data_IF_251577733936
#
_entry.id   IF_251577733936
#
_cell.length_a   1.000
_cell.length_b   1.000
_cell.length_c   1.000
_cell.angle_alpha   90.00
_cell.angle_beta   90.00
_cell.angle_gamma   90.00
#
_symmetry.space_group_name_H-M   'P 1'
#
loop_
_entity.id
_entity.type
_entity.pdbx_description
1 polymer ?
#
# COMPACT_ATOMS: atom_id res chain seq x y z
N UNK A 1 -6.20 -11.58 -39.25
CA UNK A 1 -6.41 -10.27 -38.13
C UNK A 1 -5.24 -10.29 -37.10
N UNK A 2 -3.57 -9.40 -37.97
CA UNK A 2 -2.74 -9.32 -36.61
C UNK A 2 -2.21 -7.94 -36.70
N UNK A 3 -3.30 -6.96 -35.92
CA UNK A 3 -3.36 -5.78 -35.45
C UNK A 3 -3.72 -5.70 -33.69
N UNK A 4 -3.12 -6.59 -32.80
CA UNK A 4 -3.58 -6.64 -31.02
C UNK A 4 -2.28 -6.65 -30.22
N UNK A 5 -1.12 -6.31 -31.11
CA UNK A 5 0.08 -6.28 -30.61
C UNK A 5 1.10 -5.49 -29.12
N UNK A 6 0.21 -3.79 -30.16
CA UNK A 6 0.16 -2.91 -29.25
C UNK A 6 -0.86 -2.31 -28.52
N UNK A 7 -2.46 -3.06 -28.58
CA UNK A 7 -3.52 -2.64 -27.52
C UNK A 7 -2.93 -2.85 -26.14
N UNK A 8 -1.70 -4.13 -25.25
CA UNK A 8 -1.64 -4.04 -24.40
C UNK A 8 -1.04 -3.05 -23.62
N UNK A 9 -0.27 -1.88 -24.81
CA UNK A 9 0.58 -0.85 -24.78
C UNK A 9 2.18 -1.73 -23.49
N UNK A 10 2.16 -2.49 -24.66
CA UNK A 10 4.03 -3.57 -24.01
C UNK A 10 4.88 -2.05 -23.92
N UNK A 11 4.96 -1.46 -24.13
CA UNK A 11 6.25 -0.28 -24.11
C UNK A 11 5.78 1.00 -23.00
N UNK A 12 7.21 0.99 -21.87
CA UNK A 12 7.32 1.42 -21.07
C UNK A 12 7.87 2.33 -21.27
N UNK A 13 7.66 3.54 -19.99
CA UNK A 13 8.77 4.71 -19.94
C UNK A 13 8.24 6.02 -21.14
N UNK A 14 7.29 5.76 -21.46
CA UNK A 14 7.18 6.46 -22.83
C UNK A 14 7.20 5.99 -24.14
N UNK A 15 7.71 5.24 -24.56
CA UNK A 15 8.08 4.26 -25.66
C UNK A 15 7.00 4.34 -26.53
N UNK A 16 6.58 4.47 -27.85
CA UNK A 16 6.12 4.40 -29.08
C UNK A 16 5.50 3.00 -29.67
N UNK A 17 4.81 2.37 -29.07
CA UNK A 17 4.47 1.09 -29.74
C UNK A 17 4.21 1.30 -31.55
N UNK A 18 4.69 0.02 -32.19
CA UNK A 18 4.45 0.15 -33.70
C UNK A 18 4.48 -1.17 -33.99
N UNK A 19 3.39 -1.69 -34.77
CA UNK A 19 3.67 -3.16 -34.95
C UNK A 19 4.67 -3.21 -36.44
N UNK A 20 5.49 -4.54 -36.04
CA UNK A 20 6.15 -5.05 -36.67
C UNK A 20 6.25 -5.29 -38.07
N UNK A 21 7.14 -5.29 -39.39
CA UNK A 21 6.62 -5.31 -40.50
C UNK A 21 6.37 -7.14 -40.68
N UNK A 22 7.33 -8.31 -39.94
CA UNK A 22 6.85 -9.73 -40.00
C UNK A 22 5.64 -9.77 -39.01
N UNK A 23 4.98 -9.69 -38.52
CA UNK A 23 3.61 -9.92 -37.28
C UNK A 23 4.63 -9.10 -35.70
N UNK A 24 3.83 -8.93 -34.92
CA UNK A 24 4.22 -8.61 -33.45
C UNK A 24 4.56 -6.93 -33.38
N UNK A 25 5.14 -6.35 -32.51
CA UNK A 25 5.44 -5.04 -31.85
C UNK A 25 6.70 -4.62 -31.61
N UNK A 26 6.74 -3.43 -31.83
CA UNK A 26 8.28 -2.83 -31.40
C UNK A 26 8.25 -1.56 -31.23
N UNK A 27 8.97 -1.28 -30.01
CA UNK A 27 9.20 -0.37 -29.06
C UNK A 27 9.90 0.92 -29.46
N UNK A 28 9.58 2.03 -29.62
CA UNK A 28 10.30 3.18 -29.75
C UNK A 28 10.53 3.79 -28.51
N UNK A 29 11.79 3.46 -28.38
CA UNK A 29 12.31 4.58 -26.81
C UNK A 29 12.63 5.79 -26.74
N UNK A 30 12.10 6.54 -26.08
CA UNK A 30 12.49 7.56 -26.07
C UNK A 30 14.26 7.85 -25.62
N UNK A 31 14.77 8.85 -25.86
CA UNK A 31 15.79 9.31 -25.53
C UNK A 31 16.39 8.81 -23.90
N UNK A 32 17.50 8.20 -23.77
CA UNK A 32 17.61 7.62 -22.15
C UNK A 32 17.24 6.21 -21.86
N UNK A 33 15.68 5.62 -22.44
CA UNK A 33 15.72 4.20 -22.24
C UNK A 33 16.09 3.13 -23.62
N UNK A 34 15.71 2.07 -23.35
CA UNK A 34 16.32 1.13 -23.78
C UNK A 34 15.62 -0.31 -23.87
N UNK A 35 15.70 -1.20 -24.33
CA UNK A 35 15.37 -2.65 -23.96
C UNK A 35 14.56 -2.89 -24.82
N UNK A 36 13.17 -4.53 -25.25
CA UNK A 36 12.84 -4.58 -26.12
C UNK A 36 11.21 -3.88 -25.79
N UNK A 37 11.34 -3.38 -24.42
CA UNK A 37 9.81 -2.25 -23.87
C UNK A 37 9.97 -1.61 -23.50
N UNK A 38 11.18 -0.78 -23.45
CA UNK A 38 12.03 0.10 -23.33
C UNK A 38 12.22 0.60 -21.65
N UNK A 39 12.33 -0.96 -21.37
CA UNK A 39 12.62 -1.08 -19.64
C UNK A 39 13.96 -0.88 -19.09
N UNK A 40 14.99 -0.50 -19.76
CA UNK A 40 16.07 -0.70 -19.60
C UNK A 40 16.84 0.90 -19.40
N UNK A 41 17.23 1.44 -18.79
CA UNK A 41 17.94 3.02 -18.49
C UNK A 41 19.62 2.42 -18.86
N UNK A 42 18.86 3.65 -19.76
CA UNK A 42 20.66 3.48 -21.10
C UNK A 42 21.01 5.37 -20.32
N UNK A 43 20.86 5.91 -20.06
CA UNK A 43 21.59 7.04 -19.54
C UNK A 43 21.48 7.44 -18.55
N UNK A 44 21.96 7.69 -17.55
CA UNK A 44 22.35 8.34 -16.39
C UNK A 44 21.79 9.78 -16.44
N UNK A 45 20.71 10.55 -16.38
CA UNK A 45 20.26 12.33 -16.54
C UNK A 45 20.80 12.95 -15.67
N UNK A 46 21.30 12.71 -14.41
CA UNK A 46 21.60 13.06 -13.15
C UNK A 46 23.41 13.32 -13.34
N UNK A 47 24.41 12.82 -14.32
CA UNK A 47 25.64 12.69 -14.39
C UNK A 47 25.74 14.15 -14.81
N UNK A 48 24.96 15.25 -15.50
CA UNK A 48 24.81 16.29 -15.91
C UNK A 48 24.75 17.70 -14.53
N UNK A 49 24.58 17.08 -14.13
CA UNK A 49 24.20 17.54 -12.75
C UNK A 49 22.96 18.91 -12.83
N UNK A 50 22.00 18.56 -13.41
CA UNK A 50 20.77 18.96 -13.35
C UNK A 50 20.49 20.14 -12.64
N UNK A 51 19.87 19.82 -11.75
CA UNK A 51 19.54 20.61 -10.13
C UNK A 51 20.30 21.30 -9.76
N UNK A 52 19.30 22.77 -9.82
CA UNK A 52 19.60 24.18 -9.16
C UNK A 52 20.20 23.74 -7.32
N UNK A 53 21.05 24.17 -6.96
CA UNK A 53 21.33 24.59 -5.52
C UNK A 53 22.50 23.13 -5.22
N UNK A 54 23.29 23.55 -4.44
CA UNK A 54 24.21 22.23 -3.73
C UNK A 54 22.99 21.46 -3.18
N UNK A 55 22.16 22.04 -2.32
CA UNK A 55 21.53 21.22 -1.20
C UNK A 55 20.13 20.36 -2.23
N UNK A 56 19.66 20.50 -3.38
CA UNK A 56 19.34 19.67 -4.09
C UNK A 56 20.01 18.37 -4.61
N UNK A 57 18.51 17.71 -4.26
CA UNK A 57 19.50 15.99 -4.57
C UNK A 57 18.71 15.46 -5.61
N UNK A 58 20.12 14.87 -7.52
CA UNK A 58 19.27 14.38 -8.33
C UNK A 58 19.27 13.23 -7.80
N UNK A 59 18.06 12.78 -8.18
CA UNK A 59 17.50 11.40 -8.57
C UNK A 59 17.01 10.82 -9.63
N UNK A 60 18.28 9.58 -10.62
CA UNK A 60 18.05 9.35 -11.80
C UNK A 60 17.11 8.44 -12.16
N UNK A 61 16.52 8.34 -13.34
CA UNK A 61 14.82 7.65 -13.94
C UNK A 61 15.30 7.23 -15.01
N UNK A 62 14.37 6.09 -15.44
CA UNK A 62 14.82 5.74 -16.67
C UNK A 62 14.29 6.27 -17.87
N UNK A 63 15.01 7.23 -18.71
CA UNK A 63 15.16 8.61 -19.73
C UNK A 63 14.50 9.90 -18.77
N UNK A 64 14.58 10.01 -17.82
CA UNK A 64 13.94 11.30 -16.93
C UNK A 64 15.56 11.35 -15.69
N UNK A 65 14.97 12.30 -15.25
CA UNK A 65 15.29 12.29 -13.88
C UNK A 65 14.45 13.46 -12.90
N UNK A 66 14.83 13.26 -11.34
CA UNK A 66 13.70 14.56 -10.21
C UNK A 66 15.03 14.46 -9.54
N UNK A 67 14.51 16.00 -9.35
CA UNK A 67 15.70 16.80 -8.50
C UNK A 67 14.65 16.98 -7.25
N UNK A 68 15.36 16.40 -6.04
CA UNK A 68 14.92 16.90 -4.84
C UNK A 68 15.43 18.55 -4.01
N UNK A 69 14.12 19.02 -4.29
CA UNK A 69 14.45 21.03 -4.12
C UNK A 69 14.42 21.22 -2.67
N UNK A 70 15.17 21.90 -2.17
CA UNK A 70 15.70 22.49 -0.84
C UNK A 70 14.27 23.43 -0.64
N UNK A 71 13.37 23.70 0.89
CA UNK A 71 12.44 24.58 0.61
C UNK A 71 12.73 25.90 0.56
N UNK A 72 11.59 26.64 -0.04
CA UNK A 72 11.57 27.65 -1.05
C UNK A 72 11.97 27.14 -2.43
N UNK A 73 11.84 26.39 -2.86
CA UNK A 73 12.35 26.23 -4.55
C UNK A 73 11.69 25.35 -4.78
N UNK A 74 11.85 25.09 -5.97
CA UNK A 74 10.56 24.69 -7.18
C UNK A 74 10.95 24.37 -8.65
N UNK A 75 10.31 23.77 -9.08
CA UNK A 75 10.94 23.47 -10.93
C UNK A 75 11.58 22.23 -11.12
N UNK A 76 11.34 21.49 -12.02
CA UNK A 76 12.11 20.48 -12.76
C UNK A 76 13.27 20.47 -12.55
N UNK A 77 14.26 21.59 -12.07
CA UNK A 77 15.51 21.99 -11.80
C UNK A 77 15.78 22.95 -10.47
N UNK A 78 14.54 22.85 -9.93
CA UNK A 78 14.60 23.88 -8.57
C UNK A 78 14.92 25.25 -8.96
N UNK A 79 14.57 25.32 -9.65
CA UNK A 79 14.89 27.08 -10.79
C UNK A 79 13.98 28.46 -10.14
N UNK A 80 13.05 27.68 -9.74
CA UNK A 80 11.73 28.60 -9.47
C UNK A 80 11.75 28.89 -7.84
N UNK A 81 12.20 30.37 -6.83
CA UNK A 81 12.04 30.22 -5.66
C UNK A 81 10.36 30.88 -5.66
N UNK A 82 9.54 29.95 -4.84
CA UNK A 82 8.73 30.32 -3.90
C UNK A 82 8.79 30.18 -2.54
N UNK A 83 8.24 31.43 -1.39
CA UNK A 83 8.49 31.74 -0.47
C UNK A 83 7.49 30.81 1.01
N UNK A 84 6.65 29.86 0.04
CA UNK A 84 5.69 29.10 0.70
C UNK A 84 6.23 27.58 0.17
N UNK A 85 6.90 27.38 -0.55
CA UNK A 85 7.00 25.90 -1.35
C UNK A 85 8.06 25.27 0.20
N UNK A 86 7.36 23.78 0.58
CA UNK A 86 7.93 23.15 1.18
C UNK A 86 9.38 22.25 0.37
N UNK A 87 10.42 21.77 1.25
CA UNK A 87 11.38 20.97 0.58
C UNK A 87 10.43 20.20 -0.05
N UNK A 88 11.10 19.53 -1.40
CA UNK A 88 10.39 18.12 -2.27
C UNK A 88 10.67 18.17 -3.36
N UNK A 89 9.58 17.52 -4.43
CA UNK A 89 10.01 17.18 -5.58
C UNK A 89 9.91 18.14 -6.61
N UNK A 90 10.92 18.63 -7.65
CA UNK A 90 10.89 19.57 -8.49
C UNK A 90 9.74 19.25 -9.76
N UNK A 91 9.09 19.41 -9.94
CA UNK A 91 8.31 19.46 -10.94
C UNK A 91 7.96 20.57 -11.82
N UNK A 92 8.02 20.27 -13.69
CA UNK A 92 8.00 21.36 -14.21
C UNK A 92 6.34 21.85 -14.06
N UNK A 93 6.14 22.85 -13.20
CA UNK A 93 5.35 23.65 -13.19
C UNK A 93 3.45 23.00 -12.84
N UNK A 94 3.53 23.08 -11.34
CA UNK A 94 2.25 23.28 -10.55
C UNK A 94 2.32 24.52 -9.40
N UNK A 95 2.50 25.45 -9.97
CA UNK A 95 2.13 26.78 -9.02
C UNK A 95 0.53 26.76 -8.33
N UNK A 96 -0.09 26.19 -7.90
CA UNK A 96 -1.07 26.55 -7.36
C UNK A 96 -1.78 25.38 -8.09
N UNK A 97 -2.10 24.21 -7.37
CA UNK A 97 -3.57 23.53 -7.34
C UNK A 97 -4.15 23.20 -5.61
N UNK A 98 -4.45 24.17 -5.18
CA UNK A 98 -5.32 23.71 -4.20
C UNK A 98 -6.84 22.88 -5.03
N UNK A 99 -6.42 21.91 -5.73
CA UNK A 99 -7.33 21.26 -6.00
C UNK A 99 -7.27 19.73 -6.17
N UNK A 100 -7.54 18.62 -5.94
CA UNK A 100 -7.73 17.22 -6.13
C UNK A 100 -6.61 16.36 -7.03
N UNK A 101 -5.62 16.23 -6.15
CA UNK A 101 -5.01 15.19 -6.27
C UNK A 101 -5.74 14.04 -5.01
N UNK A 102 -6.72 13.67 -5.15
CA UNK A 102 -6.86 12.24 -4.48
C UNK A 102 -5.88 11.58 -4.36
N UNK A 103 -5.26 11.45 -3.44
CA UNK A 103 -4.55 10.55 -3.17
C UNK A 103 -4.01 8.96 -3.52
N UNK A 104 -3.13 8.77 -4.49
CA UNK A 104 -3.12 7.45 -5.17
C UNK A 104 -4.09 6.15 -4.25
N UNK A 105 -4.02 6.30 -2.72
CA UNK A 105 -4.68 5.88 -2.00
C UNK A 105 -6.49 5.93 -2.09
N UNK A 106 -6.47 6.98 -2.19
CA UNK A 106 -8.34 7.38 -2.06
C UNK A 106 -8.64 6.97 -3.44
N UNK A 107 -7.78 6.99 -4.30
CA UNK A 107 -8.34 6.28 -5.87
C UNK A 107 -8.51 5.14 -5.82
N UNK A 108 -7.50 4.45 -5.05
CA UNK A 108 -7.68 3.04 -4.75
C UNK A 108 -8.63 2.54 -4.43
N UNK A 109 -9.08 2.72 -3.07
CA UNK A 109 -10.07 2.31 -2.03
C UNK A 109 -11.54 3.14 -2.72
N UNK A 110 -11.72 3.81 -3.83
CA UNK A 110 -12.91 4.50 -4.44
C UNK A 110 -13.01 3.54 -5.72
N UNK A 111 -12.14 2.69 -6.20
CA UNK A 111 -12.34 1.59 -7.13
C UNK A 111 -12.67 0.31 -6.88
N UNK A 112 -11.79 -0.14 -5.74
CA UNK A 112 -12.47 -1.23 -4.42
C UNK A 112 -13.92 -0.99 -4.32
N UNK A 113 -14.28 0.31 -3.58
CA UNK A 113 -15.42 0.44 -3.85
C UNK A 113 -16.65 0.03 -4.57
N UNK A 114 -16.30 0.72 -6.09
CA UNK A 114 -17.22 0.19 -6.69
C UNK A 114 -16.80 -1.09 -7.67
N UNK A 115 -16.07 -1.85 -7.00
CA UNK A 115 -15.82 -3.07 -7.05
C UNK A 115 -16.77 -4.10 -6.33
N UNK A 116 -17.30 -3.26 -4.93
CA UNK A 116 -18.27 -3.88 -4.06
C UNK A 116 -19.47 -3.71 -4.62
N UNK A 117 -19.59 -2.88 -5.75
CA UNK A 117 -21.18 -2.87 -6.28
C UNK A 117 -21.33 -3.40 -7.48
N UNK A 118 -20.05 -3.95 -8.44
CA UNK A 118 -20.47 -4.79 -9.87
C UNK A 118 -20.66 -6.04 -8.99
N UNK A 119 -20.25 -6.67 -7.46
CA UNK A 119 -20.71 -7.77 -7.09
C UNK A 119 -21.84 -7.88 -6.31
N UNK A 120 -22.79 -6.77 -5.98
CA UNK A 120 -24.05 -6.82 -5.83
C UNK A 120 -23.61 -6.79 -3.63
N UNK A 121 -22.67 -6.41 -3.26
CA UNK A 121 -22.65 -6.10 -1.86
C UNK A 121 -23.71 -5.34 -1.22
N UNK A 122 -24.09 -4.62 -1.73
CA UNK A 122 -25.11 -3.54 -1.24
C UNK A 122 -26.46 -4.37 -1.02
N UNK A 123 -27.00 -5.43 -1.68
CA UNK A 123 -27.99 -6.18 -1.68
C UNK A 123 -28.00 -7.48 -0.66
N UNK A 124 -26.35 -7.46 -0.11
CA UNK A 124 -26.34 -8.71 0.92
C UNK A 124 -25.82 -7.86 2.19
N UNK A 125 -25.45 -7.26 2.03
CA UNK A 125 -24.91 -6.30 3.42
C UNK A 125 -26.86 -6.62 4.70
N UNK A 126 -26.80 -6.52 5.88
CA UNK A 126 -26.97 -6.66 7.24
C UNK A 126 -28.08 -7.54 6.99
N UNK A 127 -27.83 -8.82 6.37
CA UNK A 127 -28.47 -10.42 6.55
C UNK A 127 -28.26 -11.32 7.47
N UNK A 128 -27.16 -11.04 8.24
CA UNK A 128 -27.13 -12.05 9.36
C UNK A 128 -26.28 -12.75 8.89
N UNK A 129 -25.46 -12.82 7.31
CA UNK A 129 -24.88 -14.13 6.71
C UNK A 129 -23.96 -13.57 6.56
N UNK A 130 -22.23 -13.97 6.62
CA UNK A 130 -21.57 -13.31 6.53
C UNK A 130 -20.79 -13.65 4.83
N UNK A 131 -21.09 -12.91 3.85
CA UNK A 131 -20.75 -13.00 2.26
C UNK A 131 -19.28 -12.60 2.10
N UNK A 132 -18.32 -13.82 2.15
CA UNK A 132 -16.70 -13.90 1.96
C UNK A 132 -16.30 -12.73 0.64
N UNK A 133 -16.79 -12.40 -0.12
CA UNK A 133 -16.41 -11.77 -0.81
C UNK A 133 -16.79 -10.32 -1.05
N UNK A 134 -17.71 -9.74 -0.13
CA UNK A 134 -17.79 -9.05 0.66
C UNK A 134 -17.46 -8.39 1.64
N UNK A 135 -16.13 -9.32 2.66
CA UNK A 135 -15.61 -9.25 3.42
C UNK A 135 -14.38 -8.38 3.50
N UNK A 136 -14.53 -7.53 2.84
CA UNK A 136 -13.58 -6.33 2.81
C UNK A 136 -13.67 -4.99 3.19
N UNK A 137 -12.91 -4.79 3.85
CA UNK A 137 -13.01 -3.07 4.58
C UNK A 137 -14.13 -1.48 3.35
N UNK A 138 -13.51 -2.42 2.00
CA UNK A 138 -14.02 -1.06 1.00
C UNK A 138 -15.65 -1.77 0.81
N UNK A 139 -16.40 -2.67 1.24
CA UNK A 139 -17.91 -3.29 1.70
C UNK A 139 -17.99 -3.40 2.91
N UNK A 140 -17.32 -2.30 3.77
CA UNK A 140 -17.95 -1.90 5.21
C UNK A 140 -18.24 -3.58 6.38
N UNK A 141 -17.14 -4.84 5.74
CA UNK A 141 -17.02 -5.88 5.91
C UNK A 141 -18.67 -6.89 6.07
N UNK A 142 -18.91 -6.74 4.64
CA UNK A 142 -20.72 -7.32 4.30
C UNK A 142 -21.62 -6.38 5.06
N UNK A 143 -21.50 -4.69 5.01
CA UNK A 143 -22.22 -4.06 6.43
C UNK A 143 -22.13 -4.31 7.70
N UNK A 144 -21.10 -4.97 8.06
CA UNK A 144 -20.55 -5.30 9.45
C UNK A 144 -21.41 -7.04 9.47
N UNK A 145 -21.57 -8.48 8.73
CA UNK A 145 -22.35 -9.30 8.99
C UNK A 145 -20.94 -10.30 9.43
N UNK A 146 -19.82 -9.76 8.39
CA UNK A 146 -18.95 -10.68 8.74
C UNK A 146 -17.95 -9.77 9.61
N UNK A 147 -18.07 -9.05 10.71
CA UNK A 147 -17.64 -8.42 11.97
C UNK A 147 -18.63 -8.47 13.29
N UNK A 148 -19.59 -9.40 13.59
CA UNK A 148 -20.64 -9.17 14.68
C UNK A 148 -21.58 -8.55 14.37
N UNK A 149 -21.20 -7.37 13.73
CA UNK A 149 -22.50 -6.02 13.73
C UNK A 149 -21.24 -4.68 14.20
N UNK A 150 -20.38 -4.90 14.45
CA UNK A 150 -19.46 -4.13 14.49
C UNK A 150 -18.52 -3.35 13.52
N UNK A 151 -18.24 -2.39 13.68
CA UNK A 151 -16.82 -2.01 12.85
C UNK A 151 -15.41 -1.89 14.20
N UNK A 152 -14.43 -2.83 14.05
CA UNK A 152 -13.93 -3.15 15.41
C UNK A 152 -12.89 -1.93 15.39
N UNK A 153 -12.44 -1.40 14.07
CA UNK A 153 -11.87 -0.38 13.82
C UNK A 153 -11.75 0.88 13.74
N UNK A 154 -13.68 1.19 14.03
CA UNK A 154 -13.78 2.56 14.47
C UNK A 154 -13.17 3.44 15.11
N UNK A 155 -12.35 3.36 16.18
CA UNK A 155 -11.80 4.25 17.09
C UNK A 155 -10.09 4.16 16.75
N UNK A 156 -9.69 3.30 15.84
CA UNK A 156 -8.72 3.03 16.10
C UNK A 156 -7.73 4.33 15.12
N UNK A 157 -6.80 5.04 15.42
CA UNK A 157 -6.45 6.39 14.64
C UNK A 157 -5.32 6.01 14.23
N UNK A 158 -4.20 4.92 14.23
CA UNK A 158 -2.85 4.69 13.83
C UNK A 158 -2.92 5.09 12.02
N UNK A 159 -1.53 5.32 11.97
CA UNK A 159 -1.04 5.75 10.63
C UNK A 159 -1.15 5.04 9.35
N UNK A 160 -1.19 3.65 10.02
CA UNK A 160 -1.03 2.65 9.29
C UNK A 160 -2.65 1.98 8.95
N UNK A 161 -2.80 0.75 8.00
CA UNK A 161 -4.40 -0.01 8.27
C UNK A 161 -4.13 -0.80 9.56
N UNK A 162 -4.68 -0.83 10.78
CA UNK A 162 -3.83 -2.49 11.37
C UNK A 162 -5.22 -3.21 11.25
N UNK A 163 -6.35 -3.22 10.16
CA UNK A 163 -7.31 -4.25 9.72
C UNK A 163 -6.14 -5.25 8.58
N UNK A 164 -5.44 -5.10 8.04
CA UNK A 164 -4.66 -5.53 6.90
C UNK A 164 -3.61 -6.04 8.02
N UNK A 165 -2.62 -5.41 8.87
CA UNK A 165 -1.76 -6.71 9.97
C UNK A 165 -1.97 -6.92 10.96
N UNK A 166 -3.75 -7.07 11.27
CA UNK A 166 -3.81 -7.47 12.12
C UNK A 166 -3.89 -9.01 12.11
N UNK A 167 -3.10 -9.66 13.43
CA UNK A 167 -2.85 -11.18 13.44
C UNK A 167 -2.18 -11.86 12.23
N UNK A 168 -1.39 -11.10 11.80
CA UNK A 168 -0.58 -11.61 10.69
C UNK A 168 0.93 -11.39 11.05
N UNK A 169 1.11 -12.24 12.45
CA UNK A 169 2.54 -12.54 13.46
C UNK A 169 3.71 -12.03 13.45
N UNK A 170 3.59 -10.37 12.58
CA UNK A 170 4.82 -9.40 12.93
C UNK A 170 4.30 -8.24 13.87
N UNK A 171 4.50 -7.94 14.76
CA UNK A 171 4.46 -6.57 15.68
C UNK A 171 4.61 -5.35 14.95
N UNK A 172 3.34 -4.93 14.92
CA UNK A 172 2.92 -3.52 14.45
C UNK A 172 2.83 -2.59 15.26
N UNK A 173 3.62 -2.08 15.99
CA UNK A 173 3.98 -0.88 17.20
C UNK A 173 2.65 0.14 16.94
N UNK A 174 2.68 0.70 15.81
CA UNK A 174 1.46 1.55 15.52
C UNK A 174 0.02 1.25 15.56
N UNK A 175 -0.03 -0.10 15.23
CA UNK A 175 -1.33 -0.86 15.84
C UNK A 175 -1.59 -1.42 17.43
N UNK A 176 -0.30 -1.38 17.92
CA UNK A 176 -0.34 -1.87 19.07
C UNK A 176 -0.71 -1.31 20.45
N UNK A 177 -2.41 -0.88 20.41
CA UNK A 177 -2.96 0.31 21.18
C UNK A 177 -4.33 -0.77 21.21
N UNK A 178 -4.99 -0.01 22.56
CA UNK A 178 -6.52 -0.57 22.55
C UNK A 178 -7.59 -0.08 21.62
N UNK A 179 -7.34 0.88 21.22
CA UNK A 179 -8.18 1.36 20.01
C UNK A 179 -7.70 0.41 18.28
N UNK A 180 -6.83 0.13 18.76
CA UNK A 180 -6.55 -0.80 17.25
C UNK A 180 -6.34 -2.26 17.50
N UNK A 181 -7.27 -2.52 18.70
CA UNK A 181 -7.15 -4.04 19.64
C UNK A 181 -5.70 -5.10 19.65
N UNK A 182 -4.67 -3.96 20.08
CA UNK A 182 -3.33 -4.26 20.06
C UNK A 182 -2.57 -5.48 18.98
N UNK A 183 -2.77 -4.63 17.86
CA UNK A 183 -2.52 -5.69 16.70
C UNK A 183 -2.46 -7.20 16.82
N UNK A 184 -3.87 -7.78 17.39
CA UNK A 184 -4.14 -8.90 17.30
C UNK A 184 -3.51 -9.88 17.81
N UNK A 185 -2.78 -8.98 19.15
CA UNK A 185 -1.35 -9.38 19.99
C UNK A 185 -0.24 -10.20 19.53
N UNK A 186 -0.40 -9.66 17.93
CA UNK A 186 1.09 -9.99 17.35
C UNK A 186 2.33 -9.24 18.51
N UNK A 187 2.10 -8.15 18.87
CA UNK A 187 3.19 -6.84 19.77
C UNK A 187 3.36 -8.39 21.23
N UNK A 188 2.24 -8.75 21.54
CA UNK A 188 3.01 -9.70 22.66
C UNK A 188 3.51 -10.74 22.10
N UNK A 189 4.57 -10.54 23.12
CA UNK A 189 5.76 -11.84 23.09
C UNK A 189 5.08 -13.47 22.94
N UNK A 190 4.97 -14.11 21.76
CA UNK A 190 4.18 -15.50 21.87
C UNK A 190 4.72 -16.22 22.68
N UNK A 191 4.10 -16.30 23.99
CA UNK A 191 4.40 -17.33 25.01
C UNK A 191 4.08 -18.52 24.41
N UNK A 192 5.25 -19.34 24.33
CA UNK A 192 5.46 -20.80 23.77
C UNK A 192 3.85 -21.31 24.11
N UNK A 193 3.26 -21.99 23.29
CA UNK A 193 2.19 -23.03 23.70
C UNK A 193 2.18 -23.55 25.03
N UNK A 194 1.01 -24.18 25.87
CA UNK A 194 1.45 -24.78 26.87
C UNK A 194 1.85 -26.39 26.52
N UNK A 195 2.71 -26.89 27.52
CA UNK A 195 3.25 -27.71 27.21
C UNK A 195 2.82 -29.22 26.75
N UNK A 196 2.62 -29.34 25.81
CA UNK A 196 1.71 -30.61 25.20
C UNK A 196 1.64 -31.91 25.76
N UNK A 197 2.68 -31.82 26.61
CA UNK A 197 2.06 -33.03 27.65
C UNK A 197 1.36 -32.96 28.77
N UNK A 198 1.59 -31.48 29.55
CA UNK A 198 0.59 -30.94 30.31
C UNK A 198 -0.37 -30.04 29.91
N UNK A 199 -0.88 -30.02 28.40
CA UNK A 199 -1.66 -28.88 28.40
C UNK A 199 -3.04 -29.80 28.48
N UNK A 200 -3.64 -31.25 28.26
CA UNK A 200 -4.36 -31.59 28.79
C UNK A 200 -5.02 -31.78 29.93
N UNK A 201 -3.69 -31.70 30.92
CA UNK A 201 -3.97 -31.72 32.27
C UNK A 201 -3.96 -30.67 32.90
N UNK A 202 -3.49 -29.34 32.10
CA UNK A 202 -3.96 -27.81 32.97
C UNK A 202 -5.44 -27.67 32.51
N UNK A 203 -5.72 -28.10 31.15
CA UNK A 203 -7.16 -27.78 30.60
C UNK A 203 -7.96 -28.49 31.53
N UNK A 204 -7.91 -29.51 31.82
CA UNK A 204 -8.99 -30.32 32.92
C UNK A 204 -8.85 -29.76 34.07
N UNK A 205 -7.99 -29.02 34.91
CA UNK A 205 -8.29 -28.87 36.67
C UNK A 205 -7.38 -27.04 36.29
N UNK A 206 -8.47 -26.29 35.00
CA UNK A 206 -8.23 -24.67 34.87
C UNK A 206 -9.71 -24.15 35.74
N UNK A 207 -9.57 -23.19 36.45
CA UNK A 207 -10.67 -22.84 37.61
C UNK A 207 -11.53 -23.76 38.25
N UNK A 208 -10.73 -24.83 38.97
CA UNK A 208 -11.23 -25.78 39.51
C UNK A 208 -11.28 -25.50 41.25
N UNK A 209 -11.03 -24.42 41.81
CA UNK A 209 -11.09 -23.92 42.76
C UNK A 209 -9.25 -24.51 43.57
N UNK A 210 -8.50 -25.55 42.80
CA UNK A 210 -7.23 -26.00 43.35
C UNK A 210 -6.10 -25.70 42.42
N UNK A 211 -5.09 -25.02 43.37
CA UNK A 211 -3.90 -24.46 43.28
C UNK A 211 -2.71 -25.62 42.65
N UNK A 212 -2.98 -26.07 41.03
CA UNK A 212 -1.81 -26.46 40.21
C UNK A 212 -0.66 -26.30 39.60
N UNK A 213 0.52 -26.02 40.79
CA UNK A 213 1.65 -24.91 40.19
C UNK A 213 1.96 -25.28 38.55
N UNK A 214 2.01 -26.81 37.92
CA UNK A 214 2.05 -27.12 37.10
C UNK A 214 1.96 -26.46 35.87
N UNK A 215 0.45 -25.74 36.24
CA UNK A 215 -0.50 -24.60 35.56
C UNK A 215 -0.38 -23.56 35.78
N UNK A 216 0.38 -22.81 36.14
CA UNK A 216 0.62 -21.75 36.80
C UNK A 216 1.86 -21.28 36.54
N UNK A 217 1.81 -20.40 34.80
CA UNK A 217 2.94 -20.02 34.30
C UNK A 217 3.04 -19.42 33.34
N UNK A 218 1.41 -18.35 32.74
CA UNK A 218 1.51 -17.48 31.49
C UNK A 218 0.90 -18.42 30.23
N UNK A 219 2.24 -19.20 29.83
CA UNK A 219 1.60 -20.00 28.75
C UNK A 219 0.60 -21.23 29.13
N UNK A 220 0.29 -21.78 30.29
CA UNK A 220 -0.54 -22.15 31.02
C UNK A 220 -1.40 -21.39 31.93
#
# INVERSE_FOLDING_TARGET
FSGFDCDSEPCQNGGSCKIGDGGGYVCECLKGSSGVNCEVDSFDECSSSPCRHQEAICQDKIGDYVCFCPSKYTGKNCEVFDASAPAGVGTAGVANRKSEVKSFYEADLERQRQQCLVRGCPMKRKNLKCDEECNSFACDFDGNDCSLGINPWVNCTAPIKCWEVFMDGKCNEDCNNPECLFDGRDCEKSLQPCNPIYDAYCQKHYANGHCDYGCNNAEC
#
